data_IF_522651828495
#
_entry.id   IF_522651828495
#
_cell.length_a   1.000
_cell.length_b   1.000
_cell.length_c   1.000
_cell.angle_alpha   90.00
_cell.angle_beta   90.00
_cell.angle_gamma   90.00
#
_symmetry.space_group_name_H-M   'P 1'
#
loop_
_entity.id
_entity.type
_entity.pdbx_description
1 polymer ?
#
# COMPACT_ATOMS: atom_id res chain seq x y z
N UNK A 1 -5.58 -13.44 -23.49
CA UNK A 1 -6.25 -12.05 -24.22
C UNK A 1 -7.53 -12.32 -25.15
N UNK A 2 -8.58 -12.49 -23.85
CA UNK A 2 -9.68 -12.79 -24.56
C UNK A 2 -10.88 -11.72 -24.65
N UNK A 3 -10.80 -11.19 -26.11
CA UNK A 3 -11.94 -10.39 -26.41
C UNK A 3 -13.58 -10.19 -26.04
N UNK A 4 -13.76 -9.87 -25.01
CA UNK A 4 -15.10 -10.25 -24.50
C UNK A 4 -16.03 -9.15 -25.66
N UNK A 5 -16.57 -9.65 -26.34
CA UNK A 5 -17.84 -9.24 -27.76
C UNK A 5 -18.47 -8.46 -26.80
N UNK A 6 -17.93 -6.87 -26.61
CA UNK A 6 -18.74 -5.61 -26.48
C UNK A 6 -20.11 -5.71 -27.19
N UNK A 7 -21.08 -6.24 -26.45
CA UNK A 7 -22.45 -6.10 -27.28
C UNK A 7 -23.06 -4.65 -26.65
N UNK A 8 -23.64 -3.24 -27.42
CA UNK A 8 -23.48 -2.08 -27.14
C UNK A 8 -25.12 -2.58 -26.42
N UNK A 9 -25.93 -1.70 -25.40
CA UNK A 9 -26.74 -1.67 -25.22
C UNK A 9 -27.49 -0.96 -25.81
N UNK A 10 -28.64 -1.63 -26.25
CA UNK A 10 -30.08 -0.46 -27.30
C UNK A 10 -31.22 -0.46 -26.59
N UNK A 11 -30.99 -0.48 -25.35
CA UNK A 11 -32.71 -0.14 -24.57
C UNK A 11 -32.39 0.72 -23.53
N UNK A 12 -32.51 2.38 -23.66
CA UNK A 12 -32.93 2.77 -23.01
C UNK A 12 -34.02 3.15 -21.85
N UNK A 13 -33.15 2.79 -20.33
CA UNK A 13 -34.72 2.65 -19.22
C UNK A 13 -34.71 4.65 -18.56
N UNK A 14 -35.98 5.01 -18.58
CA UNK A 14 -35.64 6.12 -17.81
C UNK A 14 -36.36 5.75 -16.45
N UNK A 15 -35.80 6.15 -15.13
CA UNK A 15 -36.21 6.19 -13.98
C UNK A 15 -36.33 7.65 -12.96
N UNK A 16 -36.77 7.67 -12.47
CA UNK A 16 -37.40 8.92 -12.10
C UNK A 16 -36.32 9.07 -9.94
N UNK A 17 -36.03 10.05 -9.71
CA UNK A 17 -35.22 10.11 -8.62
C UNK A 17 -35.93 11.45 -8.15
N UNK A 18 -35.81 11.37 -6.53
CA UNK A 18 -35.87 12.26 -5.70
C UNK A 18 -34.85 12.91 -5.66
N UNK A 19 -34.53 14.49 -4.55
CA UNK A 19 -33.51 15.28 -4.89
C UNK A 19 -32.66 14.86 -3.82
N UNK A 20 -32.72 14.16 -3.24
CA UNK A 20 -31.58 13.51 -2.12
C UNK A 20 -31.27 12.50 -2.57
N UNK A 21 -31.51 11.50 -3.85
CA UNK A 21 -31.31 10.92 -4.29
C UNK A 21 -30.47 10.79 -5.26
N UNK A 22 -30.81 11.93 -6.24
CA UNK A 22 -30.10 12.23 -7.33
C UNK A 22 -28.92 12.52 -6.80
N UNK A 23 -28.77 14.12 -5.52
CA UNK A 23 -27.75 14.11 -4.64
C UNK A 23 -26.41 13.01 -4.62
N UNK A 24 -27.30 11.87 -3.92
CA UNK A 24 -26.09 10.82 -3.07
C UNK A 24 -25.34 10.13 -4.84
N UNK A 25 -26.13 9.66 -5.83
CA UNK A 25 -25.54 9.72 -7.25
C UNK A 25 -24.37 9.99 -7.41
N UNK A 26 -24.48 11.49 -7.67
CA UNK A 26 -23.49 12.44 -7.84
C UNK A 26 -22.12 12.72 -6.84
N UNK A 27 -22.67 12.30 -5.79
CA UNK A 27 -21.42 12.35 -5.10
C UNK A 27 -20.79 11.15 -4.70
N UNK A 28 -21.47 9.65 -5.13
CA UNK A 28 -21.06 8.47 -5.80
C UNK A 28 -19.94 8.60 -6.99
N UNK A 29 -20.18 9.61 -7.79
CA UNK A 29 -19.83 9.53 -9.34
C UNK A 29 -18.86 10.47 -9.44
N UNK A 30 -18.42 11.50 -8.43
CA UNK A 30 -17.30 12.38 -8.10
C UNK A 30 -16.03 11.19 -7.06
N UNK A 31 -16.85 10.30 -6.24
CA UNK A 31 -15.96 9.65 -5.62
C UNK A 31 -15.39 8.25 -6.37
N UNK A 32 -16.05 8.23 -7.53
CA UNK A 32 -15.73 7.02 -8.24
C UNK A 32 -14.49 7.10 -9.28
N UNK A 33 -13.66 6.56 -9.54
CA UNK A 33 -12.59 6.68 -10.72
C UNK A 33 -12.44 6.36 -11.84
N UNK A 34 -13.30 4.67 -11.39
CA UNK A 34 -13.60 4.36 -12.53
C UNK A 34 -15.25 5.06 -13.47
N UNK A 35 -15.94 5.20 -13.16
CA UNK A 35 -17.04 5.65 -13.60
C UNK A 35 -17.09 7.13 -14.29
N UNK A 36 -17.53 6.98 -15.80
CA UNK A 36 -17.68 8.55 -16.62
C UNK A 36 -18.64 9.20 -16.50
N UNK A 37 -19.85 8.39 -16.82
CA UNK A 37 -21.47 8.73 -16.66
C UNK A 37 -22.17 8.40 -15.42
N UNK A 38 -23.33 9.18 -15.47
CA UNK A 38 -24.09 8.21 -14.00
C UNK A 38 -25.08 7.21 -15.02
N UNK A 39 -25.08 6.89 -16.29
CA UNK A 39 -26.18 5.64 -16.56
C UNK A 39 -24.47 4.52 -16.26
N UNK A 40 -23.54 4.81 -16.44
CA UNK A 40 -22.47 3.40 -15.94
C UNK A 40 -22.56 3.32 -14.85
N UNK A 41 -22.35 4.40 -14.00
CA UNK A 41 -22.83 4.51 -12.53
C UNK A 41 -24.22 2.88 -12.20
N UNK A 42 -25.26 3.78 -12.31
CA UNK A 42 -26.41 2.72 -12.05
C UNK A 42 -26.30 1.74 -13.00
N UNK A 43 -26.00 1.36 -14.07
CA UNK A 43 -25.63 0.67 -14.74
C UNK A 43 -24.44 -0.83 -14.02
N UNK A 44 -23.49 0.06 -13.29
CA UNK A 44 -22.63 -0.81 -12.43
C UNK A 44 -23.26 -1.59 -11.23
N UNK A 45 -24.08 -0.51 -10.54
CA UNK A 45 -24.56 -0.76 -9.40
C UNK A 45 -25.85 -2.08 -9.98
N UNK A 46 -26.57 -2.03 -10.82
CA UNK A 46 -27.65 -3.09 -10.72
C UNK A 46 -27.44 -4.18 -11.39
N UNK A 47 -25.94 -4.35 -12.14
CA UNK A 47 -26.08 -5.37 -12.80
C UNK A 47 -24.83 -5.78 -12.14
N UNK A 48 -23.66 -5.43 -11.43
CA UNK A 48 -22.62 -5.46 -11.06
C UNK A 48 -22.26 -5.79 -9.70
N UNK A 49 -23.17 -6.35 -8.96
CA UNK A 49 -23.44 -6.40 -7.49
C UNK A 49 -21.85 -6.99 -6.65
N UNK A 50 -21.18 -5.95 -6.82
CA UNK A 50 -20.34 -5.57 -6.25
C UNK A 50 -19.57 -4.80 -5.80
N UNK A 51 -19.92 -2.95 -5.17
CA UNK A 51 -19.20 -1.97 -5.45
C UNK A 51 -17.87 -2.38 -4.42
N UNK A 52 -16.80 -2.81 -4.89
CA UNK A 52 -15.93 -2.39 -4.03
C UNK A 52 -15.33 -1.04 -3.96
N UNK A 53 -16.01 -0.18 -2.99
CA UNK A 53 -16.05 1.30 -2.75
C UNK A 53 -14.34 0.84 -2.36
N UNK A 54 -13.36 1.19 -3.31
CA UNK A 54 -12.07 1.49 -2.73
C UNK A 54 -12.28 3.10 -1.79
N UNK A 55 -12.68 2.96 -0.64
CA UNK A 55 -12.56 4.14 -0.10
C UNK A 55 -11.05 4.56 0.10
N UNK A 56 -10.37 5.17 -0.04
CA UNK A 56 -9.21 5.51 0.01
C UNK A 56 -8.90 6.83 0.69
N UNK A 57 -8.90 5.93 2.38
CA UNK A 57 -8.17 6.80 3.14
C UNK A 57 -7.05 7.75 3.29
N UNK A 58 -7.00 9.22 3.04
CA UNK A 58 -6.15 9.92 2.82
C UNK A 58 -5.23 10.17 4.34
N UNK A 59 -6.33 9.34 5.20
CA UNK A 59 -5.80 9.43 6.23
C UNK A 59 -4.26 8.79 6.71
N UNK A 60 -4.37 7.66 5.71
CA UNK A 60 -3.40 6.50 5.68
C UNK A 60 -1.94 6.65 4.79
N UNK A 61 -2.02 7.44 3.92
CA UNK A 61 -1.19 8.13 3.04
C UNK A 61 0.01 8.22 3.39
N UNK A 62 0.07 9.13 4.51
CA UNK A 62 1.79 9.43 5.65
C UNK A 62 1.95 8.45 5.87
N UNK A 63 1.49 8.15 6.61
CA UNK A 63 1.57 6.53 7.73
C UNK A 63 2.41 5.68 6.69
N UNK A 64 1.98 4.97 5.38
CA UNK A 64 2.31 4.39 4.35
C UNK A 64 3.61 4.70 3.75
N UNK A 65 3.49 5.98 3.49
CA UNK A 65 5.36 7.33 3.10
C UNK A 65 5.83 6.82 3.99
N UNK A 66 6.03 7.13 5.50
CA UNK A 66 6.87 6.51 6.71
C UNK A 66 7.45 4.96 6.36
N UNK A 67 6.02 3.65 6.36
CA UNK A 67 6.52 2.43 6.51
C UNK A 67 7.86 2.40 4.87
N UNK A 68 7.10 3.04 3.84
CA UNK A 68 8.16 2.76 2.84
C UNK A 68 9.47 2.95 3.27
N UNK A 69 9.54 4.44 3.34
CA UNK A 69 11.30 4.99 3.81
C UNK A 69 11.66 3.55 4.81
N UNK A 70 11.11 3.63 5.84
CA UNK A 70 11.84 2.70 7.06
C UNK A 70 11.97 1.25 6.14
N UNK A 71 11.22 0.61 5.37
CA UNK A 71 11.21 -0.37 4.73
C UNK A 71 12.94 -0.27 3.86
N UNK A 72 12.67 0.79 2.74
CA UNK A 72 14.11 1.14 1.89
C UNK A 72 15.05 1.15 2.86
N UNK A 73 15.22 1.69 3.98
CA UNK A 73 16.63 1.98 5.04
C UNK A 73 16.71 0.92 5.48
N UNK A 74 15.74 -0.73 6.23
CA UNK A 74 16.03 -1.25 6.51
C UNK A 74 16.64 -2.41 5.22
N UNK A 75 16.06 -2.43 3.98
CA UNK A 75 16.41 -3.05 3.00
C UNK A 75 18.09 -2.78 2.51
N UNK A 76 18.48 -1.24 2.34
CA UNK A 76 20.02 -1.04 2.05
C UNK A 76 20.73 -1.31 3.63
N UNK A 77 20.37 -1.57 4.96
CA UNK A 77 21.28 -1.90 5.68
C UNK A 77 21.54 -3.71 5.62
N UNK A 78 20.20 -4.23 4.98
CA UNK A 78 20.74 -5.87 5.33
C UNK A 78 21.50 -5.84 3.84
N UNK A 79 21.37 -5.09 2.90
CA UNK A 79 22.36 -5.31 1.53
C UNK A 79 23.93 -4.88 2.30
N UNK A 80 24.19 -3.92 3.04
CA UNK A 80 25.51 -3.53 3.45
C UNK A 80 25.85 -4.78 4.75
N UNK A 81 25.26 -5.31 5.74
CA UNK A 81 25.24 -6.66 6.21
C UNK A 81 25.81 -7.49 5.36
N UNK A 82 25.09 -8.30 4.50
CA UNK A 82 24.88 -9.20 3.53
C UNK A 82 26.85 -8.79 2.81
N UNK A 83 26.99 -7.58 2.25
CA UNK A 83 28.30 -7.25 1.84
C UNK A 83 29.21 -7.41 2.82
N UNK A 84 29.09 -6.81 3.99
CA UNK A 84 30.41 -7.11 5.02
C UNK A 84 30.29 -8.40 5.57
N UNK A 85 29.66 -9.31 5.48
CA UNK A 85 29.43 -11.09 5.75
C UNK A 85 30.28 -11.75 4.89
N UNK A 86 29.84 -11.27 3.31
CA UNK A 86 30.54 -11.57 2.03
C UNK A 86 32.39 -11.57 2.34
N UNK A 87 32.80 -10.37 2.19
CA UNK A 87 34.16 -9.65 2.71
C UNK A 87 34.82 -10.34 4.06
N UNK A 88 33.95 -10.86 5.03
CA UNK A 88 34.27 -11.63 6.58
C UNK A 88 34.95 -12.83 5.67
N UNK A 89 33.80 -13.35 5.06
CA UNK A 89 33.65 -15.20 4.82
C UNK A 89 35.07 -14.95 3.24
N UNK A 90 35.64 -14.41 2.63
CA UNK A 90 36.10 -14.26 1.24
C UNK A 90 37.45 -14.10 1.89
N UNK A 91 37.88 -13.07 2.71
CA UNK A 91 39.36 -12.85 3.50
C UNK A 91 39.74 -14.01 4.30
N UNK A 92 41.27 -14.65 3.66
CA UNK A 92 41.63 -15.52 4.23
C UNK A 92 42.55 -15.23 5.62
N UNK A 93 42.64 -13.60 5.87
CA UNK A 93 43.79 -13.12 6.92
C UNK A 93 42.66 -12.67 8.20
N UNK A 94 43.63 -13.55 9.29
CA UNK A 94 42.64 -13.94 10.44
C UNK A 94 42.45 -11.94 11.34
N UNK A 95 43.20 -10.92 11.01
CA UNK A 95 43.44 -9.90 11.27
C UNK A 95 42.68 -8.68 10.55
N UNK A 96 42.30 -9.21 8.98
CA UNK A 96 40.91 -8.50 8.31
C UNK A 96 39.59 -9.05 8.65
N UNK A 97 39.34 -9.87 9.36
CA UNK A 97 37.80 -10.40 9.63
C UNK A 97 37.71 -9.77 10.60
N UNK A 98 38.95 -9.63 12.28
CA UNK A 98 38.76 -8.96 13.02
C UNK A 98 38.13 -7.42 12.74
N UNK A 99 38.62 -6.52 11.65
CA UNK A 99 38.50 -5.17 10.95
C UNK A 99 36.77 -5.44 10.69
N UNK A 100 36.24 -6.56 10.02
CA UNK A 100 35.01 -6.43 8.88
C UNK A 100 33.79 -6.57 10.41
N UNK A 101 34.57 -7.42 11.47
CA UNK A 101 33.78 -7.65 12.53
C UNK A 101 33.40 -6.45 13.74
N UNK A 102 34.18 -5.84 13.73
CA UNK A 102 34.38 -4.38 14.52
C UNK A 102 33.60 -3.31 13.66
N UNK A 103 33.24 -3.61 12.36
CA UNK A 103 32.91 -2.56 11.48
C UNK A 103 30.87 -2.96 11.48
N UNK A 104 31.04 -4.63 11.45
CA UNK A 104 29.60 -5.07 11.85
C UNK A 104 28.46 -4.29 13.09
N UNK A 105 29.20 -4.51 14.38
CA UNK A 105 28.46 -4.20 15.26
C UNK A 105 27.76 -2.92 15.88
N UNK A 106 28.59 -1.96 15.46
CA UNK A 106 27.70 -0.53 15.03
C UNK A 106 26.35 -0.53 14.41
N UNK A 107 26.44 -1.72 13.20
CA UNK A 107 25.51 -1.65 12.45
C UNK A 107 24.22 -2.66 12.63
N UNK A 108 24.25 -3.88 13.50
CA UNK A 108 23.71 -4.36 14.11
C UNK A 108 22.66 -3.38 15.17
N UNK A 109 23.65 -2.59 15.82
CA UNK A 109 22.35 -1.80 16.70
C UNK A 109 21.88 -1.13 16.25
N UNK A 110 22.17 0.19 15.47
CA UNK A 110 21.46 0.62 14.60
C UNK A 110 20.43 -0.04 13.89
N UNK A 111 20.58 -1.02 13.08
CA UNK A 111 19.40 -2.29 12.96
C UNK A 111 18.17 -2.50 13.78
N UNK A 112 19.06 -2.52 15.21
CA UNK A 112 17.94 -3.11 16.69
C UNK A 112 17.01 -1.56 16.37
N UNK A 113 17.57 -0.44 16.88
CA UNK A 113 16.64 0.85 16.87
C UNK A 113 15.71 0.88 15.82
N UNK A 114 15.80 0.73 14.80
CA UNK A 114 15.24 0.96 13.45
C UNK A 114 13.75 0.11 13.08
N UNK A 115 14.07 -1.51 13.70
CA UNK A 115 12.93 -2.56 13.84
C UNK A 115 12.37 -2.00 15.15
N UNK A 116 12.67 -1.67 16.62
CA UNK A 116 11.73 -1.31 17.59
C UNK A 116 11.04 -0.02 16.86
N UNK A 117 11.61 1.12 16.15
CA UNK A 117 10.37 2.62 15.30
C UNK A 117 9.41 1.57 14.58
N UNK A 118 10.08 0.60 13.88
CA UNK A 118 9.01 -0.13 12.85
C UNK A 118 7.86 -0.93 14.01
N UNK A 119 7.76 -1.54 15.08
CA UNK A 119 7.42 -2.05 15.70
C UNK A 119 6.58 -1.21 16.54
N UNK A 120 6.73 -0.11 16.51
CA UNK A 120 5.92 1.23 17.08
C UNK A 120 5.02 1.49 16.55
N UNK A 121 5.24 1.94 15.68
CA UNK A 121 4.63 2.34 13.82
C UNK A 121 3.44 1.60 13.44
N UNK A 122 4.03 0.12 13.72
CA UNK A 122 2.95 -0.95 13.44
C UNK A 122 2.41 -1.31 14.59
N UNK A 123 2.07 -0.79 16.07
CA UNK A 123 2.00 -1.08 17.00
C UNK A 123 0.75 0.08 16.96
N UNK A 124 0.95 1.07 16.55
CA UNK A 124 0.07 2.70 16.07
C UNK A 124 -0.90 1.97 15.10
N UNK A 125 -0.40 1.47 14.26
CA UNK A 125 -1.41 1.18 13.14
C UNK A 125 -2.51 -0.14 13.43
N UNK A 126 -1.81 -1.05 13.75
CA UNK A 126 -3.28 -2.10 14.77
C UNK A 126 -4.15 -1.52 15.72
N UNK A 127 -3.55 -0.58 16.43
CA UNK A 127 -4.40 0.17 17.54
C UNK A 127 -5.63 0.83 16.97
N UNK A 128 -5.27 1.54 15.64
CA UNK A 128 -5.96 2.53 15.20
C UNK A 128 -7.24 1.77 14.09
N UNK A 129 -6.86 0.04 13.63
CA UNK A 129 -7.51 -0.64 13.80
C UNK A 129 -8.36 -1.77 14.19
N UNK A 130 -7.83 -2.28 15.28
CA UNK A 130 -8.87 -2.47 16.41
C UNK A 130 -9.91 -1.73 16.88
N UNK A 131 -10.41 -0.36 16.96
CA UNK A 131 -10.93 0.44 17.13
C UNK A 131 -12.04 1.01 16.14
N UNK A 132 -12.01 0.33 14.94
CA UNK A 132 -13.21 0.40 13.90
C UNK A 132 -13.93 -1.12 13.78
#
# INVERSE_FOLDING_TARGET
MTKENTLKPDHRLTVRFNKNELAKLENWLKKSTYHRNMSELIRHLLFKKEITINTYDASLDRLYEELVLVKKELNAIGVNINQVTHYFNADPDPSQKLIYAKKIAPLYEGTTQKIEKLFDLLSELAQRWSLE
#
